data_IF_779388603008
#
_entry.id   IF_779388603008
#
_cell.length_a   1.000
_cell.length_b   1.000
_cell.length_c   1.000
_cell.angle_alpha   90.00
_cell.angle_beta   90.00
_cell.angle_gamma   90.00
#
_symmetry.space_group_name_H-M   'P 1'
#
loop_
_entity.id
_entity.type
_entity.pdbx_description
1 polymer ?
#
# COMPACT_ATOMS: atom_id res chain seq x y z
N UNK A 1 3.37 3.49 -3.46
CA UNK A 1 2.49 4.00 -2.11
C UNK A 1 2.09 2.71 -1.15
N UNK A 2 2.88 3.77 -0.04
CA UNK A 2 3.03 3.33 1.87
C UNK A 2 2.07 3.35 2.79
N UNK A 3 1.65 2.46 3.31
CA UNK A 3 0.53 2.80 4.24
C UNK A 3 0.49 2.89 5.72
N UNK A 4 0.55 3.84 6.20
CA UNK A 4 0.75 4.05 7.45
C UNK A 4 -0.61 4.34 8.68
N UNK A 5 -0.21 4.33 9.68
CA UNK A 5 -1.13 5.03 10.63
C UNK A 5 -0.85 5.99 11.62
N UNK A 6 -1.73 7.44 11.93
CA UNK A 6 -0.90 8.16 12.64
C UNK A 6 -1.71 8.16 13.72
N UNK A 7 -1.13 8.36 15.31
CA UNK A 7 -1.66 8.03 16.44
C UNK A 7 -2.50 9.31 16.81
N UNK A 8 -3.35 9.21 17.67
CA UNK A 8 -3.56 10.54 18.18
C UNK A 8 -2.48 11.79 19.03
N UNK A 9 -1.44 11.65 18.76
CA UNK A 9 -0.47 12.40 19.55
C UNK A 9 0.68 13.19 17.84
N UNK A 10 -0.04 12.27 17.06
CA UNK A 10 0.59 12.92 15.33
C UNK A 10 1.59 12.10 15.00
N UNK A 11 2.19 10.78 15.91
CA UNK A 11 3.37 10.09 15.33
C UNK A 11 2.92 9.06 14.26
N UNK A 12 3.72 8.96 13.60
CA UNK A 12 3.45 7.60 12.25
C UNK A 12 4.24 6.76 12.49
N UNK A 13 3.10 5.54 12.25
CA UNK A 13 3.24 3.72 12.74
C UNK A 13 3.23 3.09 11.44
N UNK A 14 4.12 2.82 10.78
CA UNK A 14 4.23 2.17 9.50
C UNK A 14 4.20 0.07 9.91
N UNK A 15 4.39 -0.52 11.16
CA UNK A 15 4.35 -1.55 11.35
C UNK A 15 3.11 -1.92 12.07
N UNK A 16 2.89 -3.16 12.18
CA UNK A 16 1.70 -3.50 13.64
C UNK A 16 2.59 -4.11 14.97
N UNK A 17 3.55 -4.44 14.62
CA UNK A 17 4.69 -4.04 15.57
C UNK A 17 4.78 -2.74 16.76
N UNK A 18 4.87 -2.05 15.88
CA UNK A 18 4.84 0.01 16.53
C UNK A 18 3.30 0.05 16.91
N UNK A 19 2.30 -0.66 15.97
CA UNK A 19 1.15 -0.58 16.95
C UNK A 19 0.60 -1.49 18.51
N UNK A 20 1.50 -1.98 18.88
CA UNK A 20 1.67 -2.97 19.64
C UNK A 20 2.30 -2.03 21.24
N UNK A 21 3.17 -2.13 20.48
CA UNK A 21 4.06 -1.10 21.64
C UNK A 21 3.58 0.51 21.68
N UNK A 22 2.87 0.70 20.76
CA UNK A 22 1.84 1.96 21.24
C UNK A 22 0.91 1.58 22.35
N UNK A 23 0.15 0.48 21.77
CA UNK A 23 -1.65 0.18 22.62
C UNK A 23 -0.60 -0.13 24.21
N UNK A 24 0.36 -1.47 24.25
CA UNK A 24 1.23 -1.36 25.74
C UNK A 24 1.62 -0.22 26.28
N UNK A 25 2.08 0.60 25.72
CA UNK A 25 2.59 2.10 26.44
C UNK A 25 1.40 2.96 26.67
N UNK A 26 0.17 2.74 25.80
CA UNK A 26 -1.19 3.19 26.01
C UNK A 26 -2.36 2.68 26.79
N UNK A 27 -2.76 2.05 28.22
CA UNK A 27 -3.49 1.27 28.26
C UNK A 27 -5.12 1.64 28.28
N UNK A 28 -5.75 3.14 27.76
CA UNK A 28 -6.49 3.15 27.02
C UNK A 28 -6.98 2.63 25.46
N UNK A 29 -5.91 2.12 25.42
CA UNK A 29 -6.22 1.43 23.69
C UNK A 29 -6.08 0.20 23.87
N UNK A 30 -6.44 -0.70 24.96
CA UNK A 30 -6.35 -1.90 25.09
C UNK A 30 -7.02 -3.36 24.61
N UNK A 31 -8.67 -2.11 24.21
CA UNK A 31 -9.98 -3.09 23.27
C UNK A 31 -9.48 -3.11 21.84
N UNK A 32 -8.29 -2.91 21.16
CA UNK A 32 -8.24 -2.65 19.94
C UNK A 32 -7.47 -4.07 19.61
N UNK A 33 -8.26 -4.18 18.29
CA UNK A 33 -7.78 -5.61 17.70
C UNK A 33 -6.75 -5.58 16.92
N UNK A 34 -5.16 -6.33 17.65
CA UNK A 34 -4.21 -5.66 16.50
C UNK A 34 -4.59 -6.40 15.14
N UNK A 35 -4.99 -6.95 14.99
CA UNK A 35 -5.73 -7.37 13.38
C UNK A 35 -6.22 -7.19 11.85
N UNK A 36 -6.98 -5.84 12.85
CA UNK A 36 -7.84 -4.39 11.92
C UNK A 36 -6.82 -3.87 11.42
N UNK A 37 -5.87 -4.03 11.82
CA UNK A 37 -4.62 -3.02 11.11
C UNK A 37 -4.00 -3.66 9.54
N UNK A 38 -4.37 -2.78 8.68
CA UNK A 38 -3.54 -3.55 7.40
C UNK A 38 -2.39 -2.51 6.72
N UNK A 39 -1.49 -2.64 6.24
CA UNK A 39 -0.19 -1.78 5.81
C UNK A 39 -0.42 -2.36 4.31
N UNK A 40 -1.11 -2.76 3.66
CA UNK A 40 -1.22 -3.12 2.53
C UNK A 40 -1.96 -2.25 1.39
N UNK A 41 -1.30 -1.17 0.51
CA UNK A 41 -1.64 -0.46 0.09
C UNK A 41 -2.71 -0.66 -1.65
N UNK A 42 -4.11 -0.39 -1.54
CA UNK A 42 -4.77 -0.93 -3.00
C UNK A 42 -3.90 -0.82 -3.98
N UNK A 43 -4.04 -1.69 -5.21
CA UNK A 43 -3.21 -1.97 -6.28
C UNK A 43 -4.38 -1.32 -7.11
N UNK A 44 -4.42 -0.04 -7.79
CA UNK A 44 -4.92 0.53 -8.92
C UNK A 44 -5.03 -0.24 -10.06
N UNK A 45 -6.29 0.16 -10.33
CA UNK A 45 -6.61 -0.92 -11.78
C UNK A 45 -6.97 -0.14 -12.73
N UNK A 46 -6.68 -0.52 -14.32
CA UNK A 46 -6.63 0.49 -15.13
C UNK A 46 -8.37 1.14 -15.29
N UNK A 47 -9.13 0.57 -15.32
CA UNK A 47 -10.60 0.52 -15.66
C UNK A 47 -10.71 1.55 -14.02
N UNK A 48 -9.98 1.33 -13.16
CA UNK A 48 -10.53 2.44 -11.60
C UNK A 48 -9.91 3.64 -12.35
N UNK A 49 -9.34 4.23 -13.32
CA UNK A 49 -8.49 5.76 -13.31
C UNK A 49 -9.20 6.19 -14.30
N UNK A 50 -9.97 7.47 -14.09
CA UNK A 50 -10.89 8.50 -14.71
C UNK A 50 -9.79 8.88 -16.36
N UNK A 51 -10.83 9.04 -17.67
CA UNK A 51 -10.08 9.03 -18.63
C UNK A 51 -9.16 10.29 -18.82
N UNK A 52 -9.91 11.28 -17.65
CA UNK A 52 -9.19 12.37 -17.87
C UNK A 52 -7.93 12.33 -17.14
N UNK A 53 -7.60 11.53 -15.99
CA UNK A 53 -6.35 11.32 -15.60
C UNK A 53 -5.38 10.58 -16.41
N UNK A 54 -5.79 9.72 -16.92
CA UNK A 54 -4.63 8.90 -17.81
C UNK A 54 -4.12 8.99 -18.72
N UNK A 55 -4.23 10.63 -19.44
CA UNK A 55 -3.78 11.40 -20.49
C UNK A 55 -2.44 12.40 -19.37
N UNK A 56 -1.87 12.16 -18.39
CA UNK A 56 -1.14 12.40 -17.58
C UNK A 56 0.07 11.57 -17.13
N UNK A 57 0.03 10.55 -16.87
CA UNK A 57 0.89 9.66 -16.32
C UNK A 57 1.87 9.25 -17.55
N UNK A 58 3.10 10.02 -17.17
CA UNK A 58 4.10 9.49 -18.26
C UNK A 58 4.38 7.93 -17.75
N UNK A 59 4.81 6.64 -19.10
CA UNK A 59 4.44 5.48 -19.05
C UNK A 59 5.43 5.25 -17.82
N UNK A 60 5.07 4.69 -16.69
CA UNK A 60 5.94 3.92 -16.06
C UNK A 60 6.22 2.69 -16.30
N UNK A 61 7.44 2.29 -17.36
CA UNK A 61 8.16 1.16 -18.09
C UNK A 61 8.31 0.51 -16.78
N UNK A 62 7.46 -1.17 -16.67
CA UNK A 62 8.03 -1.76 -16.11
C UNK A 62 8.51 -2.90 -17.73
N UNK A 63 9.99 -2.56 -17.65
CA UNK A 63 10.37 -3.57 -18.23
C UNK A 63 10.74 -4.76 -17.81
N UNK A 64 9.52 -6.10 -18.34
CA UNK A 64 10.17 -7.45 -17.89
C UNK A 64 9.08 -8.05 -19.24
N UNK A 65 9.36 -7.96 -20.55
CA UNK A 65 8.97 -8.70 -21.30
C UNK A 65 9.74 -8.34 -22.75
N UNK A 66 10.83 -9.41 -22.87
CA UNK A 66 11.06 -10.34 -23.92
C UNK A 66 11.24 -11.66 -24.18
N UNK A 67 10.25 -12.49 -24.45
CA UNK A 67 9.41 -13.12 -25.72
C UNK A 67 10.09 -14.44 -26.12
N UNK A 68 9.88 -15.44 -25.85
CA UNK A 68 10.52 -16.33 -26.24
C UNK A 68 9.26 -16.92 -27.62
N UNK A 69 9.61 -16.35 -28.92
CA UNK A 69 9.08 -17.76 -29.81
C UNK A 69 9.27 -16.90 -31.03
N UNK A 70 10.19 -17.61 -31.64
CA UNK A 70 10.51 -17.54 -32.99
C UNK A 70 9.63 -18.56 -33.63
N UNK A 71 9.00 -18.26 -34.79
CA UNK A 71 8.16 -19.37 -35.96
C UNK A 71 9.44 -19.14 -36.70
N UNK A 72 9.33 -20.62 -37.81
CA UNK A 72 9.55 -21.08 -39.06
C UNK A 72 9.94 -20.57 -39.97
N UNK A 73 11.27 -21.27 -40.51
CA UNK A 73 11.45 -21.43 -42.00
C UNK A 73 11.65 -23.09 -42.35
#
# INVERSE_FOLDING_TARGET
MDAYYITPTGNKLRTRNEIAAFIEANPKYQDVNLSAFTFTSPKVMKDTIPEDVVRKIPSIGNSNKKAALKDSA
#
